data_IF_768287627315
#
_entry.id   IF_768287627315
#
_cell.length_a   1.000
_cell.length_b   1.000
_cell.length_c   1.000
_cell.angle_alpha   90.00
_cell.angle_beta   90.00
_cell.angle_gamma   90.00
#
_symmetry.space_group_name_H-M   'P 1'
#
loop_
_entity.id
_entity.type
_entity.pdbx_description
1 polymer ?
#
# COMPACT_ATOMS: atom_id res chain seq x y z
N UNK A 1 2.93 -27.34 -23.38
CA UNK A 1 1.83 -26.84 -22.40
C UNK A 1 2.86 -26.12 -21.47
N UNK A 2 2.60 -25.19 -21.94
CA UNK A 2 3.40 -23.75 -21.45
C UNK A 2 3.08 -23.56 -19.86
N UNK A 3 3.80 -23.69 -18.94
CA UNK A 3 3.49 -22.99 -17.70
C UNK A 3 4.02 -21.19 -17.61
N UNK A 4 2.53 -20.99 -17.69
CA UNK A 4 2.55 -19.56 -16.96
C UNK A 4 2.94 -19.35 -15.56
N UNK A 5 4.08 -19.11 -15.87
CA UNK A 5 4.59 -18.52 -14.29
C UNK A 5 3.67 -17.44 -14.05
N UNK A 6 3.00 -17.19 -13.01
CA UNK A 6 2.39 -15.94 -12.58
C UNK A 6 3.42 -15.63 -11.68
N UNK A 7 3.84 -14.33 -12.43
CA UNK A 7 4.37 -13.44 -11.64
C UNK A 7 3.74 -12.79 -10.52
N UNK A 8 3.58 -13.08 -9.43
CA UNK A 8 2.67 -12.81 -8.31
C UNK A 8 2.74 -13.30 -7.06
N UNK A 9 3.56 -14.00 -6.70
CA UNK A 9 3.52 -14.78 -5.43
C UNK A 9 5.37 -14.97 -4.41
N UNK A 10 5.42 -13.76 -4.00
CA UNK A 10 6.23 -13.57 -3.02
C UNK A 10 5.63 -12.38 -2.36
N UNK A 11 4.34 -12.47 -1.82
CA UNK A 11 3.70 -11.88 -1.19
C UNK A 11 4.23 -12.44 0.93
N UNK A 12 4.56 -11.19 0.85
CA UNK A 12 5.39 -11.16 2.45
C UNK A 12 4.30 -11.85 3.55
N UNK A 13 4.41 -12.81 3.85
CA UNK A 13 3.67 -13.45 4.67
C UNK A 13 3.95 -12.94 6.15
N UNK A 14 3.65 -11.70 6.44
CA UNK A 14 3.91 -11.08 8.15
C UNK A 14 2.19 -10.84 8.21
N UNK A 15 1.42 -11.27 7.86
CA UNK A 15 -0.08 -10.70 8.85
C UNK A 15 -0.41 -9.33 8.34
N UNK A 16 -0.05 -8.20 7.43
CA UNK A 16 0.02 -7.28 7.29
C UNK A 16 -0.82 -7.07 6.16
N UNK A 17 -1.42 -9.18 5.29
CA UNK A 17 -2.33 -8.63 4.72
C UNK A 17 -3.83 -8.06 4.28
N UNK A 18 -4.11 -7.02 3.81
CA UNK A 18 -5.77 -6.61 3.86
C UNK A 18 -6.13 -7.30 3.04
N UNK A 19 -6.94 -8.08 3.74
CA UNK A 19 -8.29 -8.93 3.47
C UNK A 19 -9.45 -7.94 2.79
N UNK A 20 -9.96 -8.12 1.81
CA UNK A 20 -10.67 -6.55 1.27
C UNK A 20 -11.92 -7.36 2.13
N UNK A 21 -12.37 -6.75 2.76
CA UNK A 21 -13.63 -6.75 3.79
C UNK A 21 -14.89 -6.37 3.21
N UNK A 22 -15.30 -5.99 1.72
CA UNK A 22 -15.93 -5.42 1.18
C UNK A 22 -15.84 -6.74 -0.25
N UNK A 23 -15.98 -8.02 -0.07
CA UNK A 23 -16.65 -8.22 -0.93
C UNK A 23 -17.87 -8.73 -2.18
N UNK A 24 -18.22 -7.06 -1.84
CA UNK A 24 -19.02 -6.44 -3.05
C UNK A 24 -19.34 -7.41 -3.99
N UNK A 25 -20.32 -7.78 -4.76
CA UNK A 25 -20.95 -8.16 -6.11
C UNK A 25 -20.17 -7.29 -6.98
N UNK A 26 -19.13 -8.25 -7.75
CA UNK A 26 -18.22 -7.47 -9.08
C UNK A 26 -19.17 -7.08 -9.97
N UNK A 27 -19.01 -6.09 -10.35
CA UNK A 27 -19.65 -5.22 -11.45
C UNK A 27 -18.44 -5.54 -12.96
N UNK A 28 -19.28 -6.09 -13.90
CA UNK A 28 -18.12 -6.39 -15.63
C UNK A 28 -18.17 -4.98 -15.63
N UNK A 29 -19.02 -4.12 -15.65
CA UNK A 29 -19.14 -2.62 -16.59
C UNK A 29 -17.72 -2.03 -15.60
N UNK A 30 -17.42 -2.17 -14.25
CA UNK A 30 -16.22 -1.57 -13.66
C UNK A 30 -14.96 -1.39 -13.78
N UNK A 31 -14.29 -1.17 -14.38
CA UNK A 31 -12.42 -1.47 -14.89
C UNK A 31 -11.95 -1.43 -13.56
N UNK A 32 -12.38 -2.25 -12.44
CA UNK A 32 -11.22 -2.39 -11.18
C UNK A 32 -9.60 -2.55 -11.30
N UNK A 33 -9.53 -2.93 -12.56
CA UNK A 33 -8.43 -3.40 -12.43
C UNK A 33 -7.49 -1.78 -12.99
N UNK A 34 -7.57 -1.23 -13.59
CA UNK A 34 -7.12 -0.21 -14.15
C UNK A 34 -7.31 1.28 -12.99
N UNK A 35 -8.14 1.07 -11.69
CA UNK A 35 -7.68 1.38 -10.75
C UNK A 35 -6.70 0.82 -9.96
N UNK A 36 -6.74 -0.44 -9.73
CA UNK A 36 -5.59 -0.65 -8.87
C UNK A 36 -4.53 -0.63 -9.40
N UNK A 37 -4.28 -0.96 -11.28
CA UNK A 37 -2.86 -0.20 -11.57
C UNK A 37 -2.07 0.82 -11.02
N UNK A 38 -3.49 1.68 -10.80
CA UNK A 38 -3.17 3.44 -10.52
C UNK A 38 -2.36 3.63 -8.96
N UNK A 39 -3.27 2.41 -8.14
CA UNK A 39 -2.55 2.52 -6.88
C UNK A 39 -1.62 1.91 -6.45
N UNK A 40 -1.17 0.35 -7.55
CA UNK A 40 -0.45 -0.48 -7.31
C UNK A 40 1.22 0.93 -7.12
N UNK A 41 0.86 1.40 -8.50
CA UNK A 41 2.04 2.52 -8.55
C UNK A 41 2.72 3.06 -7.21
N UNK A 42 1.38 4.00 -7.01
CA UNK A 42 1.44 5.01 -5.74
C UNK A 42 1.87 3.97 -4.77
N UNK A 43 1.22 2.72 -4.40
CA UNK A 43 1.76 1.96 -2.85
C UNK A 43 3.34 1.56 -3.41
N UNK A 44 3.72 1.11 -4.53
CA UNK A 44 5.09 0.60 -4.75
C UNK A 44 6.10 2.36 -4.54
N UNK A 45 5.62 3.43 -4.97
CA UNK A 45 6.63 4.67 -4.40
C UNK A 45 6.29 4.71 -2.96
N UNK A 46 5.59 4.64 -2.62
CA UNK A 46 5.42 4.63 -0.77
C UNK A 46 6.42 3.60 -0.21
N UNK A 47 6.82 2.44 -0.58
CA UNK A 47 7.16 1.21 -0.12
C UNK A 47 8.43 1.70 -0.35
N UNK A 48 8.76 2.11 -1.09
CA UNK A 48 10.30 2.75 -1.97
C UNK A 48 10.84 3.61 -1.20
N UNK A 49 9.82 4.91 -0.70
CA UNK A 49 10.48 5.61 0.90
C UNK A 49 10.40 5.53 1.95
N UNK A 50 8.92 4.42 2.30
CA UNK A 50 9.30 4.15 3.31
C UNK A 50 10.66 3.52 3.43
N UNK A 51 11.05 2.64 3.26
CA UNK A 51 12.88 1.87 2.75
C UNK A 51 13.63 2.83 3.12
N UNK A 52 13.51 3.78 2.48
CA UNK A 52 14.78 4.88 2.48
C UNK A 52 14.65 5.35 3.46
N UNK A 53 13.27 5.63 4.55
CA UNK A 53 13.42 5.96 5.69
C UNK A 53 13.62 5.19 6.77
N UNK A 54 14.48 3.93 6.59
CA UNK A 54 14.33 2.97 7.50
C UNK A 54 13.00 2.06 8.39
N UNK A 55 12.25 2.38 7.36
CA UNK A 55 10.76 1.53 7.88
C UNK A 55 10.86 0.45 7.10
N UNK A 56 10.22 -0.78 8.10
CA UNK A 56 10.94 -2.28 7.54
C UNK A 56 9.12 -2.46 7.10
N UNK A 57 9.20 -3.21 5.66
CA UNK A 57 7.86 -3.55 5.01
C UNK A 57 7.05 -4.79 5.84
N UNK A 58 7.75 -5.54 6.51
CA UNK A 58 7.25 -6.07 7.32
C UNK A 58 6.09 -6.27 8.68
N UNK A 59 7.03 -4.50 8.59
CA UNK A 59 5.96 -4.10 9.62
C UNK A 59 5.04 -2.77 9.59
N UNK A 60 4.96 -1.94 8.37
CA UNK A 60 4.21 -1.09 7.91
C UNK A 60 4.66 -1.63 6.21
N UNK A 61 3.85 -1.18 5.60
CA UNK A 61 3.21 -1.66 4.01
C UNK A 61 2.31 -0.38 3.37
N UNK A 62 2.17 0.05 2.47
CA UNK A 62 1.53 0.68 1.55
C UNK A 62 0.93 -0.72 0.42
N UNK A 63 -0.74 -0.92 0.46
CA UNK A 63 -1.41 -2.04 -0.14
C UNK A 63 -1.88 -1.35 -1.09
N UNK A 64 -1.85 -1.38 -2.55
CA UNK A 64 -3.18 -1.34 -3.11
C UNK A 64 -4.27 -2.13 -3.40
N UNK A 65 -5.74 -0.96 -3.86
CA UNK A 65 -6.85 -2.11 -3.54
C UNK A 65 -7.29 -1.26 -4.92
N UNK A 66 -8.66 -1.65 -4.69
CA UNK A 66 -9.68 -0.79 -5.82
C UNK A 66 -11.10 -0.62 -5.01
N UNK A 67 -11.36 0.51 -5.10
CA UNK A 67 -12.93 0.34 -4.42
C UNK A 67 -14.19 0.41 -4.97
N UNK A 68 -15.46 -0.06 -4.48
CA UNK A 68 -16.78 -0.83 -5.02
C UNK A 68 -17.00 -0.15 -6.35
N UNK A 69 -15.88 1.20 -7.06
CA UNK A 69 -16.46 2.14 -8.08
C UNK A 69 -15.31 1.90 -9.17
N UNK A 70 -14.66 0.83 -8.72
CA UNK A 70 -13.02 0.81 -9.27
C UNK A 70 -12.25 2.36 -9.35
N UNK A 71 -12.32 2.94 -8.11
CA UNK A 71 -11.59 4.00 -8.49
C UNK A 71 -9.85 3.18 -7.50
N UNK A 72 -8.52 3.40 -7.98
CA UNK A 72 -7.80 3.28 -7.36
C UNK A 72 -7.36 3.72 -5.71
N UNK A 73 -7.25 2.70 -4.38
CA UNK A 73 -7.05 3.11 -2.94
C UNK A 73 -5.74 2.89 -2.63
N UNK A 74 -4.86 3.70 -2.09
CA UNK A 74 -3.73 2.98 -1.54
C UNK A 74 -4.41 2.98 0.53
N UNK A 75 -3.74 1.93 0.82
CA UNK A 75 -4.16 1.53 1.91
C UNK A 75 -2.71 1.33 2.79
N UNK A 76 -2.82 1.64 3.98
CA UNK A 76 -2.01 1.54 4.83
C UNK A 76 -1.74 -0.18 5.74
N UNK A 77 -1.39 -1.28 5.87
CA UNK A 77 -1.47 -1.71 6.83
C UNK A 77 0.23 -1.76 7.61
N UNK A 78 -0.22 -1.95 9.03
CA UNK A 78 0.87 -2.21 9.94
C UNK A 78 0.58 -2.48 11.00
N UNK A 79 1.45 -2.89 11.97
CA UNK A 79 1.77 -3.21 13.27
C UNK A 79 1.40 -1.84 14.23
N UNK A 80 0.86 -1.76 15.24
CA UNK A 80 0.55 -0.60 16.11
C UNK A 80 1.92 0.61 16.50
N UNK A 81 2.89 -0.30 16.62
CA UNK A 81 4.46 0.14 17.30
C UNK A 81 4.69 0.82 16.26
N UNK A 82 4.88 0.11 14.89
CA UNK A 82 5.60 0.52 13.29
C UNK A 82 4.72 1.75 13.15
N UNK A 83 3.59 1.87 13.51
CA UNK A 83 2.76 3.32 12.93
C UNK A 83 2.85 4.36 13.88
N UNK A 84 3.73 3.69 14.82
CA UNK A 84 3.32 5.18 15.75
C UNK A 84 4.76 5.59 15.48
N UNK A 85 5.76 5.05 15.06
CA UNK A 85 7.05 5.12 14.54
C UNK A 85 7.28 5.74 13.52
N UNK A 86 6.37 5.76 12.44
CA UNK A 86 6.07 6.27 11.10
C UNK A 86 5.58 7.74 11.42
N UNK A 87 4.54 7.62 12.17
CA UNK A 87 4.04 9.02 12.64
C UNK A 87 4.65 9.93 12.85
N UNK A 88 5.87 9.83 14.29
CA UNK A 88 6.90 10.83 14.64
C UNK A 88 7.52 11.28 13.31
N UNK A 89 7.86 10.31 12.62
CA UNK A 89 8.94 10.33 11.08
C UNK A 89 8.13 11.44 10.49
N UNK A 90 7.00 11.66 10.15
CA UNK A 90 6.02 12.58 9.27
C UNK A 90 5.85 13.70 10.28
N UNK A 91 6.05 13.67 11.33
CA UNK A 91 6.22 15.15 12.45
C UNK A 91 6.92 15.75 12.15
N UNK A 92 8.24 15.00 12.53
CA UNK A 92 9.68 15.56 12.31
C UNK A 92 9.95 16.07 11.23
N UNK A 93 9.26 15.26 10.00
CA UNK A 93 9.47 16.11 8.30
C UNK A 93 8.56 17.39 8.36
N UNK A 94 7.66 16.91 9.07
CA UNK A 94 6.78 18.13 8.96
C UNK A 94 7.22 19.81 9.30
N UNK A 95 7.90 19.24 10.53
CA UNK A 95 8.75 20.61 11.36
C UNK A 95 9.95 20.93 10.77
N UNK A 96 10.25 19.90 9.99
CA UNK A 96 11.55 21.14 9.14
C UNK A 96 11.31 21.31 7.96
N UNK A 97 10.08 21.40 7.26
CA UNK A 97 9.62 21.96 6.04
C UNK A 97 8.99 23.65 6.75
N UNK A 98 8.67 23.83 8.15
CA UNK A 98 8.49 24.76 8.46
C UNK A 98 9.43 25.69 9.12
N UNK A 99 10.92 25.14 9.10
CA UNK A 99 12.11 25.76 10.00
C UNK A 99 12.57 26.99 8.16
N UNK A 100 12.10 26.46 6.86
CA UNK A 100 12.28 27.91 6.30
C UNK A 100 11.71 29.02 6.12
N UNK A 101 11.99 30.16 6.88
CA UNK A 101 10.98 31.33 6.95
C UNK A 101 11.69 32.51 7.39
#
# INVERSE_FOLDING_TARGET
MDHVSGAGEDRLNDGLDVFALDAGLWNSSVDYVAGWREAARAADRLNRALLAAGVELSRVRAVADANQDGRGVVRLAGWPAAVEQLAVLLEDAAGDVGGAS
#
